data_IF_789002178022
#
_entry.id   IF_789002178022
#
_cell.length_a   1.000
_cell.length_b   1.000
_cell.length_c   1.000
_cell.angle_alpha   90.00
_cell.angle_beta   90.00
_cell.angle_gamma   90.00
#
_symmetry.space_group_name_H-M   'P 1'
#
loop_
_entity.id
_entity.type
_entity.pdbx_description
1 polymer ?
#
# COMPACT_ATOMS: atom_id res chain seq x y z
N UNK A 1 20.03 -19.50 -10.40
CA UNK A 1 21.22 -18.81 -9.97
C UNK A 1 21.53 -18.58 -8.96
N UNK A 2 22.82 -19.67 -8.30
CA UNK A 2 23.41 -20.18 -6.81
C UNK A 2 23.78 -18.61 -6.27
N UNK A 3 24.01 -18.64 -4.89
CA UNK A 3 24.33 -17.61 -3.90
C UNK A 3 25.74 -17.31 -4.65
N UNK A 4 26.18 -17.77 -4.88
CA UNK A 4 28.10 -17.19 -5.42
C UNK A 4 27.64 -16.33 -6.30
N UNK A 5 26.70 -15.75 -7.27
CA UNK A 5 26.95 -15.28 -8.85
C UNK A 5 26.26 -13.44 -8.63
N UNK A 6 26.50 -13.36 -6.82
CA UNK A 6 25.89 -11.73 -6.76
C UNK A 6 26.55 -10.70 -6.48
N UNK A 7 27.64 -10.27 -7.46
CA UNK A 7 28.87 -9.15 -6.76
C UNK A 7 27.92 -7.56 -6.67
N UNK A 8 27.71 -7.71 -5.96
CA UNK A 8 27.49 -6.08 -5.23
C UNK A 8 27.90 -5.21 -5.16
N UNK A 9 28.13 -4.29 -6.04
CA UNK A 9 29.27 -2.95 -6.32
C UNK A 9 28.75 -1.56 -5.57
N UNK A 10 28.76 -1.43 -4.66
CA UNK A 10 28.63 -0.29 -3.82
C UNK A 10 29.11 0.95 -4.17
N UNK A 11 28.28 2.07 -4.63
CA UNK A 11 28.59 3.36 -5.20
C UNK A 11 28.34 4.42 -3.97
N UNK A 12 29.50 5.71 -3.36
CA UNK A 12 29.25 6.60 -2.69
C UNK A 12 28.91 7.86 -3.03
N UNK A 13 27.58 8.44 -3.22
CA UNK A 13 27.44 9.59 -3.48
C UNK A 13 27.47 11.01 -2.54
N UNK A 14 27.83 11.90 -2.54
CA UNK A 14 27.55 13.51 -1.27
C UNK A 14 27.04 13.94 -2.35
N UNK A 15 25.53 13.82 -1.56
CA UNK A 15 24.86 14.99 -1.97
C UNK A 15 24.80 16.28 -1.25
N UNK A 16 24.44 17.37 -1.70
CA UNK A 16 24.22 18.43 -1.36
C UNK A 16 22.82 19.12 -1.17
N UNK A 17 22.60 20.14 -0.90
CA UNK A 17 20.92 20.88 -0.56
C UNK A 17 20.81 20.95 -2.35
N UNK A 18 19.51 20.82 -2.74
CA UNK A 18 19.33 21.23 -4.20
C UNK A 18 19.58 20.01 -4.83
N UNK A 19 20.42 19.17 -4.36
CA UNK A 19 20.52 17.92 -5.11
C UNK A 19 18.93 17.14 -5.60
N UNK A 20 19.14 16.44 -6.72
CA UNK A 20 18.03 15.69 -6.87
C UNK A 20 18.02 14.24 -7.43
N UNK A 21 17.56 12.92 -6.74
CA UNK A 21 18.06 11.35 -7.28
C UNK A 21 16.53 11.34 -7.34
N UNK A 22 17.10 10.77 -8.51
CA UNK A 22 15.73 9.78 -9.23
C UNK A 22 15.83 7.94 -9.23
N UNK A 23 15.13 7.24 -8.78
CA UNK A 23 14.74 5.69 -8.37
C UNK A 23 13.92 5.64 -9.46
N UNK A 24 14.12 4.91 -10.66
CA UNK A 24 13.16 4.59 -11.61
C UNK A 24 13.31 2.58 -11.93
N UNK A 25 12.05 1.94 -12.44
CA UNK A 25 11.99 1.08 -12.90
C UNK A 25 12.78 1.32 -14.16
N UNK A 26 12.59 -0.08 -15.17
CA UNK A 26 13.33 -0.33 -16.37
C UNK A 26 11.59 -0.16 -17.23
N UNK A 27 10.95 -0.58 -16.67
CA UNK A 27 9.84 0.03 -17.47
C UNK A 27 9.08 1.47 -17.80
N UNK A 28 10.14 2.06 -17.40
CA UNK A 28 9.63 3.69 -17.55
C UNK A 28 10.88 3.67 -19.02
N UNK A 29 11.58 3.10 -19.23
CA UNK A 29 12.81 3.32 -20.09
C UNK A 29 12.53 2.78 -21.13
N UNK A 30 11.98 1.01 -20.85
CA UNK A 30 11.43 0.35 -22.17
C UNK A 30 10.19 0.46 -22.85
N UNK A 31 9.24 1.52 -22.02
CA UNK A 31 7.63 2.07 -22.82
C UNK A 31 7.66 2.39 -23.96
N UNK A 32 6.89 2.11 -24.80
CA UNK A 32 6.94 2.20 -26.29
C UNK A 32 5.78 3.01 -26.55
N UNK A 33 6.51 3.79 -27.70
CA UNK A 33 4.98 4.87 -28.39
C UNK A 33 4.67 3.71 -29.02
N UNK A 34 3.49 4.34 -30.27
CA UNK A 34 2.70 3.85 -31.07
C UNK A 34 3.44 3.30 -32.25
N UNK A 35 4.83 4.01 -32.59
CA UNK A 35 6.18 3.62 -33.39
C UNK A 35 7.06 2.27 -33.04
N UNK A 36 6.91 1.49 -31.81
CA UNK A 36 7.42 0.87 -31.24
C UNK A 36 8.74 1.48 -30.77
N UNK A 37 9.13 2.70 -30.40
CA UNK A 37 10.04 3.27 -29.99
C UNK A 37 10.41 3.78 -28.74
N UNK A 38 11.15 2.81 -27.80
CA UNK A 38 11.37 3.14 -26.75
C UNK A 38 11.65 4.81 -26.31
N UNK A 39 11.11 4.74 -24.89
CA UNK A 39 11.21 6.27 -23.92
C UNK A 39 12.96 6.28 -23.83
N UNK A 40 13.66 5.29 -23.51
CA UNK A 40 14.89 5.84 -23.28
C UNK A 40 15.72 6.61 -22.42
N UNK A 41 17.12 6.38 -21.93
CA UNK A 41 17.45 6.86 -20.80
C UNK A 41 17.77 8.40 -21.53
N UNK A 42 18.09 8.88 -22.58
CA UNK A 42 18.54 10.22 -23.53
C UNK A 42 17.07 11.01 -23.29
N UNK A 43 16.19 10.39 -23.02
CA UNK A 43 14.93 11.21 -23.67
C UNK A 43 14.42 11.66 -21.77
N UNK A 44 15.12 10.94 -21.26
CA UNK A 44 14.14 10.89 -19.83
C UNK A 44 15.31 12.11 -19.11
N UNK A 45 16.50 11.93 -19.39
CA UNK A 45 17.62 13.23 -19.47
C UNK A 45 17.34 14.25 -19.95
N UNK A 46 16.59 14.48 -20.90
CA UNK A 46 16.69 15.59 -21.71
C UNK A 46 15.43 16.12 -20.75
N UNK A 47 14.22 15.36 -20.50
CA UNK A 47 13.11 15.87 -19.61
C UNK A 47 13.50 16.40 -18.13
N UNK A 48 14.45 15.63 -17.63
CA UNK A 48 14.96 16.39 -16.51
C UNK A 48 15.52 17.82 -16.83
N UNK A 49 16.16 17.78 -17.83
CA UNK A 49 17.09 18.65 -18.48
C UNK A 49 15.53 20.27 -18.61
N UNK A 50 14.99 19.64 -19.48
CA UNK A 50 13.81 21.04 -19.66
C UNK A 50 12.89 21.04 -18.08
N UNK A 51 12.78 20.34 -17.21
CA UNK A 51 12.23 20.29 -16.04
C UNK A 51 12.64 21.29 -15.04
N UNK A 52 13.96 21.42 -14.98
CA UNK A 52 15.04 22.41 -14.19
C UNK A 52 14.95 23.52 -14.89
N UNK A 53 14.50 23.81 -16.01
CA UNK A 53 14.62 25.01 -16.70
C UNK A 53 13.19 25.83 -16.23
N UNK A 54 12.23 25.20 -16.41
CA UNK A 54 10.95 25.54 -16.06
C UNK A 54 11.04 25.90 -14.00
N UNK A 55 11.68 25.31 -13.29
CA UNK A 55 11.80 25.63 -11.45
C UNK A 55 12.23 27.14 -11.58
N UNK A 56 13.52 27.22 -12.51
CA UNK A 56 13.84 29.13 -11.84
C UNK A 56 13.10 29.88 -12.30
N UNK A 57 11.89 29.90 -13.48
CA UNK A 57 11.00 30.97 -14.09
C UNK A 57 10.03 31.26 -13.21
N UNK A 58 9.05 29.92 -12.92
CA UNK A 58 7.82 29.76 -11.30
C UNK A 58 8.43 29.51 -10.07
N UNK A 59 7.96 30.18 -9.45
CA UNK A 59 8.08 30.11 -7.72
C UNK A 59 6.59 29.24 -7.52
N UNK A 60 5.96 28.70 -8.51
CA UNK A 60 5.10 27.87 -8.12
C UNK A 60 5.05 26.44 -7.33
N UNK A 61 4.34 26.32 -6.29
CA UNK A 61 4.54 25.04 -5.09
C UNK A 61 4.22 23.70 -6.37
N UNK A 62 3.38 24.10 -7.36
CA UNK A 62 2.46 22.85 -7.63
C UNK A 62 3.46 22.55 -9.44
N UNK A 63 4.61 23.35 -9.97
CA UNK A 63 5.50 22.96 -11.01
C UNK A 63 6.72 21.80 -10.56
N UNK A 64 6.33 20.92 -9.88
CA UNK A 64 7.91 19.77 -9.64
C UNK A 64 8.28 19.31 -11.32
N UNK A 65 9.44 18.87 -11.24
CA UNK A 65 10.19 18.55 -12.28
C UNK A 65 9.19 17.02 -12.50
N UNK A 66 8.85 16.19 -11.63
CA UNK A 66 8.53 15.23 -11.34
C UNK A 66 7.04 15.47 -12.39
N UNK A 67 6.16 16.55 -12.05
CA UNK A 67 4.77 16.70 -13.11
C UNK A 67 5.32 16.88 -14.35
N UNK A 68 6.10 17.17 -14.65
CA UNK A 68 7.04 17.73 -16.12
C UNK A 68 7.09 16.11 -16.79
N UNK A 69 8.22 15.71 -16.34
CA UNK A 69 8.27 14.51 -16.49
C UNK A 69 7.13 13.32 -16.68
N UNK A 70 6.51 13.23 -15.53
CA UNK A 70 5.28 12.45 -15.75
C UNK A 70 4.71 12.89 -17.22
N UNK A 71 4.39 14.14 -17.36
CA UNK A 71 3.55 14.71 -18.45
C UNK A 71 4.13 14.01 -19.72
N UNK A 72 5.54 14.12 -19.71
CA UNK A 72 6.11 13.58 -21.13
C UNK A 72 6.48 12.14 -21.33
N UNK A 73 6.32 11.49 -20.04
CA UNK A 73 6.09 10.25 -20.34
C UNK A 73 4.72 9.27 -20.43
N UNK A 74 3.65 10.73 -20.47
CA UNK A 74 2.25 10.26 -20.33
C UNK A 74 2.00 9.89 -22.13
N UNK A 75 2.30 11.47 -22.46
CA UNK A 75 2.39 12.05 -24.28
C UNK A 75 3.03 11.11 -24.89
N UNK A 76 3.75 10.45 -24.47
CA UNK A 76 5.19 9.75 -25.63
C UNK A 76 4.14 8.32 -25.94
N UNK A 77 3.75 7.65 -24.56
CA UNK A 77 2.86 6.97 -24.31
C UNK A 77 1.80 6.77 -25.46
N UNK A 78 0.95 7.70 -25.39
CA UNK A 78 -0.36 8.05 -26.07
C UNK A 78 -1.32 7.13 -25.63
N UNK A 79 -2.11 6.93 -26.44
CA UNK A 79 -2.69 5.48 -26.19
C UNK A 79 -2.50 4.47 -26.22
N UNK A 80 -1.79 3.82 -25.97
CA UNK A 80 -1.01 2.55 -25.88
C UNK A 80 -1.31 1.71 -24.83
N UNK A 81 -0.76 0.45 -25.00
CA UNK A 81 -1.18 -0.43 -23.86
C UNK A 81 0.13 -0.54 -23.31
N UNK A 82 0.30 -0.13 -21.81
CA UNK A 82 1.34 -0.50 -21.32
C UNK A 82 1.92 -1.86 -21.14
N UNK A 83 3.61 -2.11 -21.07
CA UNK A 83 3.48 -4.03 -21.72
C UNK A 83 4.21 -3.88 -19.72
N UNK A 84 4.23 -2.82 -19.03
CA UNK A 84 5.12 -2.98 -17.71
C UNK A 84 4.97 -2.04 -16.64
N UNK A 85 4.80 -2.15 -15.86
CA UNK A 85 4.60 -1.18 -14.35
C UNK A 85 5.74 0.04 -14.73
N UNK A 86 5.87 0.99 -14.72
CA UNK A 86 6.36 2.39 -14.28
C UNK A 86 6.55 3.12 -13.14
N UNK A 87 7.81 3.09 -12.44
CA UNK A 87 7.77 3.47 -10.73
C UNK A 87 9.16 4.48 -11.17
N UNK A 88 8.58 5.62 -10.99
CA UNK A 88 9.72 6.62 -10.44
C UNK A 88 9.36 7.46 -9.32
N UNK A 89 10.56 7.62 -8.75
CA UNK A 89 10.51 8.21 -7.39
C UNK A 89 12.04 9.75 -7.66
N UNK A 90 11.09 10.91 -7.30
CA UNK A 90 12.45 12.00 -6.83
C UNK A 90 12.42 12.44 -5.46
N UNK A 91 13.56 11.89 -5.14
CA UNK A 91 14.15 12.75 -3.97
C UNK A 91 14.77 13.79 -3.83
N UNK A 92 14.74 15.00 -3.55
CA UNK A 92 15.06 15.96 -3.27
C UNK A 92 15.84 16.56 -2.28
N UNK A 93 17.22 17.42 -2.09
CA UNK A 93 18.08 17.52 -0.63
C UNK A 93 17.46 18.84 -0.57
N UNK A 94 17.15 18.75 1.09
CA UNK A 94 16.35 20.15 1.38
C UNK A 94 17.14 20.13 2.50
N UNK A 95 16.94 21.55 2.88
CA UNK A 95 17.72 22.11 4.15
C UNK A 95 16.58 21.34 5.30
N UNK A 96 17.58 21.64 6.72
CA UNK A 96 16.95 21.09 7.83
C UNK A 96 15.72 22.01 8.21
N UNK A 97 15.80 23.36 7.42
CA UNK A 97 15.11 24.70 7.88
C UNK A 97 14.16 24.37 6.79
N UNK A 98 13.87 24.30 5.50
CA UNK A 98 12.76 24.31 4.37
C UNK A 98 12.03 23.06 4.96
N UNK A 99 12.67 21.85 5.33
CA UNK A 99 11.78 20.62 6.02
C UNK A 99 11.40 20.67 6.90
N UNK A 100 11.71 21.88 8.10
CA UNK A 100 10.74 22.09 8.97
C UNK A 100 10.24 23.04 8.66
N UNK A 101 9.78 24.02 7.83
CA UNK A 101 8.74 24.80 7.14
C UNK A 101 7.65 24.21 6.59
N UNK A 102 8.20 23.25 5.47
CA UNK A 102 6.92 22.51 5.12
C UNK A 102 6.63 21.37 6.28
N UNK A 103 6.82 21.23 6.80
CA UNK A 103 6.44 20.04 7.78
C UNK A 103 5.64 20.78 8.75
N UNK A 104 6.13 22.26 9.22
CA UNK A 104 5.14 22.71 10.25
C UNK A 104 4.06 23.60 8.64
N UNK A 105 3.94 23.97 7.93
CA UNK A 105 3.00 24.42 6.86
C UNK A 105 1.82 23.08 6.94
N UNK A 106 2.64 21.82 6.74
CA UNK A 106 1.84 20.54 7.00
C UNK A 106 1.01 20.31 8.42
N UNK A 107 1.70 21.03 9.33
CA UNK A 107 1.32 20.56 10.68
C UNK A 107 0.00 21.86 10.72
N UNK A 108 0.68 22.74 10.24
CA UNK A 108 -0.91 24.07 10.56
C UNK A 108 -2.11 23.82 10.07
N UNK A 109 -2.47 22.90 9.20
CA UNK A 109 -3.29 22.45 8.75
C UNK A 109 -4.08 21.24 9.76
N UNK A 110 -3.49 21.05 10.81
CA UNK A 110 -4.25 20.14 12.07
C UNK A 110 -5.06 20.54 12.64
N UNK A 111 -6.55 20.21 12.18
CA UNK A 111 -7.71 20.71 12.64
C UNK A 111 -7.17 20.66 14.21
N UNK A 112 -7.10 21.42 15.28
CA UNK A 112 -7.21 21.43 16.55
C UNK A 112 -8.33 21.47 17.58
N UNK A 113 -9.45 20.90 16.52
CA UNK A 113 -10.86 20.06 17.11
C UNK A 113 -10.31 18.71 17.32
N UNK A 114 -11.07 17.54 18.43
CA UNK A 114 -11.44 16.62 18.14
C UNK A 114 -12.06 15.94 16.83
N UNK A 115 -11.82 14.98 15.47
CA UNK A 115 -12.33 14.30 14.97
C UNK A 115 -13.14 13.22 15.70
N UNK A 116 -14.62 12.78 15.26
CA UNK A 116 -15.00 11.47 15.59
C UNK A 116 -15.86 11.26 14.23
N UNK A 117 -15.20 10.31 13.81
CA UNK A 117 -16.01 10.04 12.69
C UNK A 117 -16.40 8.65 12.40
N UNK A 118 -17.49 7.95 11.38
CA UNK A 118 -17.26 6.32 11.52
C UNK A 118 -17.89 6.41 9.73
N UNK A 119 -17.22 5.18 9.23
CA UNK A 119 -17.23 4.81 7.37
C UNK A 119 -17.80 3.71 7.75
N UNK A 120 -18.59 2.97 6.78
CA UNK A 120 -18.40 1.56 6.79
C UNK A 120 -18.54 1.45 5.06
N UNK A 121 -18.00 0.65 4.59
CA UNK A 121 -17.64 -0.24 2.94
C UNK A 121 -17.65 -1.30 3.13
N UNK A 122 -18.55 -1.85 2.29
CA UNK A 122 -19.58 -2.95 2.11
C UNK A 122 -18.69 -3.41 0.46
N UNK A 123 -18.09 -4.69 0.43
CA UNK A 123 -17.33 -4.83 -0.97
C UNK A 123 -17.93 -6.15 -1.15
N UNK A 124 -18.58 -6.21 -2.26
CA UNK A 124 -19.99 -7.32 -2.57
C UNK A 124 -18.56 -8.47 -3.95
N UNK A 125 -18.83 -8.86 -4.36
CA UNK A 125 -18.27 -10.63 -5.19
C UNK A 125 -17.72 -9.34 -6.40
N UNK A 126 -18.73 -8.74 -7.37
CA UNK A 126 -18.21 -7.80 -8.89
C UNK A 126 -17.03 -7.26 -7.80
N UNK A 127 -17.40 -6.15 -6.87
CA UNK A 127 -16.38 -5.38 -6.56
C UNK A 127 -14.91 -6.19 -6.49
N UNK A 128 -14.88 -6.96 -5.19
CA UNK A 128 -13.84 -8.06 -4.98
C UNK A 128 -13.33 -8.54 -6.37
N UNK A 129 -14.13 -8.94 -7.43
CA UNK A 129 -13.11 -9.77 -8.58
C UNK A 129 -12.40 -8.25 -8.89
N UNK A 130 -12.69 -6.97 -9.37
CA UNK A 130 -12.61 -6.45 -10.00
C UNK A 130 -11.19 -4.95 -9.22
N UNK A 131 -11.47 -4.76 -8.32
CA UNK A 131 -10.56 -3.86 -7.75
C UNK A 131 -10.01 -4.42 -6.03
N UNK A 132 -9.11 -3.89 -5.82
CA UNK A 132 -8.50 -3.74 -4.61
C UNK A 132 -9.21 -3.31 -3.52
N UNK A 133 -9.80 -3.53 -2.69
CA UNK A 133 -10.18 -2.25 -1.40
C UNK A 133 -9.22 -1.64 -0.39
N UNK A 134 -7.83 -2.16 -0.46
CA UNK A 134 -7.17 -1.95 0.22
C UNK A 134 -6.87 -0.22 0.08
N UNK A 135 -6.09 0.26 -1.04
CA UNK A 135 -5.88 1.53 -1.43
C UNK A 135 -7.32 2.18 -1.10
N UNK A 136 -8.25 2.08 -1.65
CA UNK A 136 -9.55 2.92 -1.32
C UNK A 136 -9.42 3.32 0.36
N UNK A 137 -9.56 2.26 1.50
CA UNK A 137 -9.77 1.99 2.87
C UNK A 137 -8.79 3.66 3.14
N UNK A 138 -7.51 2.59 3.02
CA UNK A 138 -6.09 3.43 3.50
C UNK A 138 -6.03 4.83 2.85
N UNK A 139 -6.83 5.46 1.72
CA UNK A 139 -6.60 6.63 1.46
C UNK A 139 -7.85 7.67 2.21
N UNK A 140 -9.10 7.09 2.41
CA UNK A 140 -9.94 7.24 3.31
C UNK A 140 -9.32 7.55 4.69
N UNK A 141 -8.70 6.73 5.29
CA UNK A 141 -7.63 6.64 6.56
C UNK A 141 -6.42 7.87 6.76
N UNK A 142 -6.22 7.87 5.61
CA UNK A 142 -5.03 9.28 5.20
C UNK A 142 -5.37 10.49 5.26
N UNK A 143 -6.98 10.59 5.11
CA UNK A 143 -7.59 12.25 5.16
C UNK A 143 -7.27 12.98 6.64
N UNK A 144 -7.40 12.04 7.53
CA UNK A 144 -7.02 12.24 9.00
C UNK A 144 -5.25 12.46 9.12
N UNK A 145 -5.19 13.38 9.59
CA UNK A 145 -3.74 14.15 9.62
C UNK A 145 -2.75 13.92 10.38
N UNK A 146 -3.35 12.93 11.60
CA UNK A 146 -2.59 12.17 12.36
C UNK A 146 -2.13 11.27 12.06
N UNK A 147 -3.00 10.62 11.07
CA UNK A 147 -2.84 8.80 10.62
C UNK A 147 -1.88 8.53 9.77
N UNK A 148 -1.25 10.38 9.07
CA UNK A 148 -0.97 9.81 7.51
C UNK A 148 1.33 9.38 8.32
N UNK A 149 1.21 9.71 9.11
CA UNK A 149 2.80 9.35 9.94
C UNK A 149 2.95 7.52 10.18
N UNK A 150 1.75 7.05 10.15
CA UNK A 150 1.48 5.54 10.17
C UNK A 150 0.92 4.89 9.32
N UNK A 151 1.10 5.09 7.81
CA UNK A 151 0.32 4.99 6.92
C UNK A 151 0.68 3.55 6.71
N UNK A 152 1.97 3.08 7.15
CA UNK A 152 2.88 1.31 6.48
C UNK A 152 2.25 0.79 7.77
N UNK A 153 1.75 0.99 9.07
CA UNK A 153 1.15 0.27 9.58
C UNK A 153 -0.67 -0.53 9.42
N UNK A 154 -0.89 1.02 9.24
CA UNK A 154 -2.39 1.10 8.53
C UNK A 154 -2.38 0.20 7.80
N UNK A 155 -1.64 -0.19 6.61
CA UNK A 155 -1.49 -0.66 5.61
C UNK A 155 -1.75 -1.76 5.76
N UNK A 156 -0.50 -1.99 6.71
CA UNK A 156 -0.66 -3.41 7.18
C UNK A 156 -1.53 -3.88 7.78
N UNK A 157 -2.39 -3.35 8.83
CA UNK A 157 -3.34 -3.87 9.26
C UNK A 157 -4.85 -3.68 8.59
N UNK A 158 -4.97 -3.12 7.68
CA UNK A 158 -6.15 -3.44 6.19
C UNK A 158 -5.70 -4.32 5.31
N UNK A 159 -4.20 -4.28 4.79
CA UNK A 159 -4.11 -5.87 4.09
C UNK A 159 -4.25 -6.98 4.92
N UNK A 160 -3.77 -6.87 6.10
CA UNK A 160 -3.79 -8.62 6.32
C UNK A 160 -5.35 -8.77 7.27
N UNK A 161 -6.24 -8.10 7.27
CA UNK A 161 -7.45 -7.81 7.89
C UNK A 161 -8.47 -8.43 6.23
N UNK A 162 -8.12 -7.85 5.47
CA UNK A 162 -8.38 -8.02 4.16
C UNK A 162 -8.88 -9.19 3.69
N UNK A 163 -7.21 -9.64 3.45
CA UNK A 163 -6.83 -10.85 2.78
C UNK A 163 -7.32 -12.17 4.13
N UNK A 164 -7.54 -11.60 5.07
CA UNK A 164 -7.63 -13.22 5.96
C UNK A 164 -9.60 -13.01 5.81
N UNK A 165 -10.26 -12.33 5.65
CA UNK A 165 -11.68 -12.00 4.92
C UNK A 165 -11.86 -12.50 4.12
N UNK A 166 -11.20 -12.16 2.76
CA UNK A 166 -11.22 -13.02 1.60
C UNK A 166 -10.57 -14.02 1.68
N UNK A 167 -9.53 -14.86 1.75
CA UNK A 167 -8.65 -15.75 1.38
C UNK A 167 -9.10 -16.69 2.55
N UNK A 168 -9.45 -16.91 3.70
CA UNK A 168 -9.46 -17.44 4.54
C UNK A 168 -10.83 -17.54 4.92
N UNK A 169 -11.80 -16.48 5.33
CA UNK A 169 -13.16 -16.16 5.15
C UNK A 169 -14.17 -16.67 3.93
N UNK A 170 -14.10 -15.97 2.33
CA UNK A 170 -15.21 -16.24 1.66
C UNK A 170 -14.56 -17.33 0.43
N UNK A 171 -13.04 -17.08 0.41
CA UNK A 171 -12.58 -18.15 -0.90
C UNK A 171 -12.17 -19.58 0.20
N UNK A 172 -12.33 -19.97 1.24
CA UNK A 172 -11.93 -20.78 2.50
C UNK A 172 -10.77 -21.32 1.70
N UNK A 173 -9.45 -20.96 1.52
CA UNK A 173 -8.30 -21.18 1.15
C UNK A 173 -7.01 -21.28 2.22
N UNK A 174 -6.57 -22.65 2.40
CA UNK A 174 -5.46 -22.60 3.55
C UNK A 174 -4.51 -22.40 3.35
N UNK A 175 -4.04 -21.53 4.26
CA UNK A 175 -2.28 -21.26 4.31
C UNK A 175 -1.47 -22.76 4.20
N UNK A 176 -1.88 -24.00 4.37
CA UNK A 176 -1.07 -24.95 3.98
C UNK A 176 -0.82 -24.94 2.94
N UNK A 177 -1.25 -24.61 1.96
CA UNK A 177 -1.36 -25.20 0.83
C UNK A 177 0.20 -24.55 -0.02
N UNK A 178 0.71 -22.98 0.54
CA UNK A 178 1.87 -22.37 0.44
C UNK A 178 2.85 -22.79 0.80
N UNK A 179 2.97 -23.88 1.68
CA UNK A 179 4.20 -24.26 1.96
C UNK A 179 4.44 -26.23 1.45
N UNK A 180 3.58 -25.86 -0.05
CA UNK A 180 3.77 -27.47 -0.82
C UNK A 180 4.86 -27.13 -1.64
N UNK A 181 5.41 -27.88 -2.08
CA UNK A 181 6.00 -27.23 -3.51
C UNK A 181 5.78 -26.73 -4.66
N UNK A 182 6.07 -25.54 -5.31
CA UNK A 182 5.33 -24.70 -6.19
C UNK A 182 3.80 -24.19 -5.52
N UNK A 183 4.12 -24.30 -3.75
CA UNK A 183 2.69 -23.81 -3.53
C UNK A 183 2.20 -22.73 -3.58
N UNK A 184 2.69 -21.77 -3.53
CA UNK A 184 2.55 -19.98 -3.75
C UNK A 184 1.49 -19.98 -5.34
N UNK A 185 2.26 -20.66 -6.34
CA UNK A 185 1.60 -20.60 -7.94
C UNK A 185 0.15 -21.32 -7.50
N UNK A 186 -0.11 -22.51 -6.89
CA UNK A 186 -1.41 -23.20 -6.61
C UNK A 186 -2.21 -22.24 -5.92
N UNK A 187 -1.81 -21.83 -4.97
CA UNK A 187 -2.33 -21.10 -4.20
C UNK A 187 -2.87 -19.27 -4.85
N UNK A 188 -2.06 -18.92 -6.25
CA UNK A 188 -2.84 -18.17 -6.51
C UNK A 188 -3.87 -18.28 -7.75
N UNK A 189 -3.57 -19.50 -8.31
CA UNK A 189 -4.61 -19.87 -9.58
C UNK A 189 -5.69 -20.24 -8.97
N UNK A 190 -5.82 -21.05 -7.30
CA UNK A 190 -7.00 -21.54 -6.88
C UNK A 190 -7.58 -20.46 -5.89
N UNK A 191 -6.93 -18.91 -5.82
CA UNK A 191 -7.43 -17.94 -5.11
C UNK A 191 -8.23 -17.10 -6.59
N UNK A 192 -7.60 -16.52 -7.86
CA UNK A 192 -8.18 -16.81 -8.74
C UNK A 192 -9.50 -17.33 -9.27
N UNK A 193 -9.24 -18.99 -8.95
CA UNK A 193 -10.81 -19.53 -9.55
C UNK A 193 -11.87 -19.54 -8.80
N UNK A 194 -11.47 -19.64 -7.42
CA UNK A 194 -12.46 -19.57 -6.13
C UNK A 194 -13.29 -18.42 -6.61
N UNK A 195 -12.70 -16.78 -6.57
CA UNK A 195 -13.06 -16.11 -6.81
C UNK A 195 -14.12 -15.71 -7.75
N UNK A 196 -13.52 -16.10 -9.03
CA UNK A 196 -14.52 -16.33 -10.53
C UNK A 196 -15.54 -17.27 -10.32
N UNK A 197 -15.45 -18.18 -9.55
CA UNK A 197 -16.62 -19.11 -9.30
C UNK A 197 -17.43 -18.60 -8.42
N UNK A 198 -16.81 -17.88 -7.09
CA UNK A 198 -17.87 -17.27 -6.30
C UNK A 198 -19.20 -16.33 -6.45
N UNK A 199 -20.82 -16.95 -6.29
CA UNK A 199 -21.71 -16.57 -7.17
C UNK A 199 -22.26 -15.22 -5.90
N UNK A 200 -21.99 -15.32 -4.66
CA UNK A 200 -22.97 -14.52 -3.96
C UNK A 200 -21.21 -14.38 -2.36
N UNK A 201 -21.18 -13.12 -1.95
CA UNK A 201 -20.50 -12.98 -0.97
C UNK A 201 -20.30 -11.45 -0.52
N UNK A 202 -19.57 -10.77 0.47
CA UNK A 202 -19.42 -9.65 0.81
C UNK A 202 -18.28 -9.89 2.01
N UNK A 203 -17.11 -8.44 1.81
CA UNK A 203 -16.65 -8.06 2.92
C UNK A 203 -16.86 -7.01 3.53
N UNK A 204 -16.82 -6.51 4.56
CA UNK A 204 -17.72 -5.52 5.20
C UNK A 204 -16.69 -4.64 6.07
N UNK A 205 -15.81 -3.52 5.86
CA UNK A 205 -15.67 -2.55 7.36
C UNK A 205 -16.44 -1.47 7.58
N UNK A 206 -16.38 -1.87 9.08
CA UNK A 206 -17.05 -0.59 9.52
C UNK A 206 -15.81 -0.07 10.58
N UNK A 207 -15.23 0.98 10.06
CA UNK A 207 -14.27 1.76 11.00
C UNK A 207 -14.97 3.28 11.66
N UNK A 208 -14.31 3.03 12.65
CA UNK A 208 -14.75 4.51 13.77
C UNK A 208 -13.41 5.30 14.43
N UNK A 209 -13.09 6.47 13.58
CA UNK A 209 -11.79 7.02 14.39
C UNK A 209 -12.44 8.27 15.30
N UNK A 210 -12.30 8.32 16.84
CA UNK A 210 -11.57 9.26 17.12
C UNK A 210 -10.28 9.82 17.78
N UNK A 211 -9.91 10.88 16.87
CA UNK A 211 -9.22 11.43 17.23
C UNK A 211 -8.83 13.09 18.20
N UNK A 212 -7.86 13.07 19.03
CA UNK A 212 -7.52 14.28 19.62
C UNK A 212 -6.35 15.10 18.66
N UNK A 213 -5.96 16.28 19.65
CA UNK A 213 -4.88 16.82 18.65
C UNK A 213 -3.52 16.37 18.47
N UNK A 214 -3.44 15.10 19.73
CA UNK A 214 -1.96 14.70 19.97
C UNK A 214 -1.97 13.38 19.55
N UNK A 215 -3.34 12.60 19.98
CA UNK A 215 -2.84 10.95 20.32
C UNK A 215 -4.57 10.99 19.03
N UNK A 216 -5.12 9.34 19.26
CA UNK A 216 -6.48 9.18 18.68
C UNK A 216 -6.61 7.54 18.90
N UNK A 217 -7.37 7.01 18.50
CA UNK A 217 -7.86 5.39 18.71
C UNK A 217 -8.66 5.18 17.31
N UNK A 218 -8.35 3.96 16.41
CA UNK A 218 -8.75 3.88 15.50
C UNK A 218 -9.49 2.45 15.72
N UNK A 219 -10.65 1.62 15.41
CA UNK A 219 -11.47 0.91 15.72
C UNK A 219 -11.50 0.17 14.18
N UNK A 220 -11.28 -0.71 14.21
CA UNK A 220 -11.48 -1.23 12.68
C UNK A 220 -12.31 -2.77 12.85
N UNK A 221 -13.64 -2.74 12.26
CA UNK A 221 -14.33 -3.79 12.22
C UNK A 221 -14.44 -4.37 10.62
N UNK A 222 -13.69 -5.76 10.49
CA UNK A 222 -14.10 -6.64 9.36
C UNK A 222 -15.14 -7.72 9.53
N UNK A 223 -16.10 -7.92 8.53
CA UNK A 223 -17.09 -8.98 8.75
C UNK A 223 -16.90 -9.80 7.13
N UNK A 224 -16.92 -10.99 7.12
CA UNK A 224 -16.91 -11.35 6.04
C UNK A 224 -17.88 -12.33 5.70
N UNK A 225 -19.02 -12.85 4.71
CA UNK A 225 -20.09 -14.00 4.66
C UNK A 225 -19.59 -15.04 4.86
N UNK A 226 -18.06 -15.55 5.47
CA UNK A 226 -17.69 -16.88 4.95
C UNK A 226 -18.53 -17.85 6.10
N UNK A 227 -17.66 -19.10 6.16
CA UNK A 227 -18.52 -19.62 7.31
C UNK A 227 -17.49 -19.53 8.49
N UNK A 228 -16.78 -19.07 8.48
CA UNK A 228 -15.63 -18.29 9.73
C UNK A 228 -14.82 -19.60 10.03
N UNK A 229 -13.92 -19.12 10.80
CA UNK A 229 -12.95 -20.61 11.56
C UNK A 229 -12.87 -20.51 12.98
N UNK A 230 -12.62 -22.13 13.09
CA UNK A 230 -12.47 -21.58 15.16
C UNK A 230 -11.12 -20.94 15.53
N UNK A 231 -11.46 -20.16 15.85
CA UNK A 231 -10.16 -19.27 16.61
C UNK A 231 -9.29 -19.58 17.79
N UNK A 232 -10.41 -20.40 18.68
CA UNK A 232 -10.18 -20.73 19.90
C UNK A 232 -8.77 -22.36 19.97
N UNK A 233 -9.06 -22.85 18.62
CA UNK A 233 -7.41 -23.76 18.56
C UNK A 233 -6.08 -22.82 18.16
N UNK A 234 -6.53 -21.86 17.73
CA UNK A 234 -5.26 -21.03 16.83
C UNK A 234 -4.82 -20.38 18.40
N UNK A 235 -5.13 -19.85 19.74
CA UNK A 235 -4.67 -19.71 20.58
C UNK A 235 -4.42 -20.41 21.74
N UNK A 236 -4.30 -21.53 21.25
CA UNK A 236 -4.04 -22.86 22.23
C UNK A 236 -2.64 -23.04 21.68
N UNK A 237 -2.12 -23.05 20.35
CA UNK A 237 -0.70 -23.29 19.64
C UNK A 237 0.03 -22.24 20.20
N UNK A 238 1.36 -23.03 21.38
CA UNK A 238 2.35 -22.52 21.30
C UNK A 238 3.13 -22.11 20.65
N UNK A 239 3.69 -20.60 21.38
CA UNK A 239 4.78 -19.43 20.64
C UNK A 239 5.92 -20.34 19.31
N UNK A 240 5.89 -21.57 20.03
CA UNK A 240 7.47 -22.36 18.52
C UNK A 240 6.03 -22.88 17.13
N UNK A 241 4.94 -23.08 17.36
CA UNK A 241 4.47 -23.79 16.31
C UNK A 241 3.94 -22.44 15.48
N UNK A 242 3.89 -20.72 15.94
CA UNK A 242 2.98 -19.56 15.26
C UNK A 242 4.29 -19.63 14.63
N UNK A 243 5.57 -19.81 14.67
CA UNK A 243 6.44 -19.50 13.63
C UNK A 243 6.05 -19.74 11.78
N UNK A 244 5.78 -20.82 11.55
CA UNK A 244 5.15 -21.26 10.09
C UNK A 244 3.79 -20.72 9.88
N UNK A 245 2.52 -20.73 10.31
CA UNK A 245 1.42 -20.59 9.92
C UNK A 245 0.46 -19.39 10.77
N UNK A 246 -0.03 -18.11 10.31
CA UNK A 246 -0.69 -17.39 11.41
C UNK A 246 0.25 -16.29 11.57
N UNK A 247 1.61 -16.19 10.57
CA UNK A 247 2.51 -14.32 10.94
C UNK A 247 1.27 -13.58 10.74
N UNK A 248 0.55 -12.77 9.62
CA UNK A 248 -0.98 -12.14 10.23
C UNK A 248 -1.18 -11.88 11.10
N UNK A 249 -1.76 -12.74 11.51
CA UNK A 249 -2.19 -12.66 12.91
C UNK A 249 -0.96 -12.17 14.03
N UNK A 250 -0.64 -13.10 13.74
CA UNK A 250 1.03 -12.27 15.00
C UNK A 250 1.21 -10.97 14.80
N UNK A 251 1.06 -10.40 13.52
CA UNK A 251 1.18 -8.82 12.77
C UNK A 251 0.36 -8.14 13.92
N UNK A 252 -0.99 -8.44 13.57
CA UNK A 252 -1.75 -7.77 13.93
C UNK A 252 -1.74 -6.93 15.33
N UNK A 253 -1.09 -8.59 15.73
CA UNK A 253 -1.56 -8.27 17.75
C UNK A 253 0.25 -7.72 17.96
N UNK A 254 1.20 -6.94 16.93
CA UNK A 254 2.33 -6.24 17.43
C UNK A 254 1.85 -5.36 17.11
N UNK A 255 0.99 -4.84 16.20
CA UNK A 255 0.94 -3.32 15.74
C UNK A 255 -0.58 -2.55 16.49
N UNK A 256 -1.83 -3.59 16.66
CA UNK A 256 -2.97 -3.45 17.53
C UNK A 256 -2.95 -3.60 18.87
N UNK A 257 -3.22 -2.71 19.67
CA UNK A 257 -3.43 -2.74 20.68
C UNK A 257 -4.86 -3.86 21.67
N UNK A 258 -5.57 -4.14 20.37
CA UNK A 258 -6.21 -5.20 20.59
C UNK A 258 -6.80 -5.72 19.36
N UNK A 259 -6.97 -7.44 19.32
CA UNK A 259 -7.66 -7.87 18.58
C UNK A 259 -8.28 -8.84 18.71
N UNK A 260 -9.69 -9.15 18.60
CA UNK A 260 -11.10 -9.89 18.99
C UNK A 260 -11.59 -10.43 17.53
N UNK A 261 -11.72 -11.78 17.89
CA UNK A 261 -12.48 -12.38 16.88
C UNK A 261 -13.95 -12.65 17.59
N UNK A 262 -15.19 -12.43 16.66
CA UNK A 262 -16.46 -12.41 17.51
C UNK A 262 -17.00 -13.44 16.28
N UNK A 263 -18.31 -14.20 17.27
CA UNK A 263 -19.02 -15.13 16.69
C UNK A 263 -18.53 -16.81 16.33
N UNK A 264 -18.48 -16.95 14.97
CA UNK A 264 -17.98 -17.86 14.79
C UNK A 264 -16.78 -17.36 13.80
N UNK A 265 -15.91 -16.65 13.71
CA UNK A 265 -14.70 -16.21 13.47
C UNK A 265 -14.89 -15.91 12.24
N UNK A 266 -15.46 -14.96 11.70
CA UNK A 266 -15.90 -14.46 10.35
C UNK A 266 -16.04 -12.96 11.07
N UNK A 267 -15.95 -12.19 12.17
CA UNK A 267 -15.93 -10.48 12.36
C UNK A 267 -14.32 -10.86 13.55
N UNK A 268 -13.91 -10.00 13.02
CA UNK A 268 -12.87 -9.74 13.68
C UNK A 268 -12.74 -8.00 13.84
N UNK A 269 -12.72 -7.88 15.29
CA UNK A 269 -12.12 -6.14 15.27
C UNK A 269 -11.06 -5.93 16.10
N UNK A 270 -10.08 -4.93 15.65
CA UNK A 270 -8.84 -4.58 16.13
C UNK A 270 -9.36 -2.48 16.64
N UNK A 271 -8.45 -2.70 17.74
CA UNK A 271 -8.31 -1.42 18.22
C UNK A 271 -6.70 -1.15 18.16
N UNK A 272 -6.76 0.30 17.20
CA UNK A 272 -5.37 0.46 17.24
C UNK A 272 -5.14 2.01 17.31
N UNK A 273 -4.26 2.57 18.69
CA UNK A 273 -4.08 3.47 19.22
C UNK A 273 -2.77 4.33 18.46
N UNK A 274 -2.46 5.23 18.42
CA UNK A 274 -1.42 6.59 18.06
C UNK A 274 -1.20 7.86 19.09
#
# INVERSE_FOLDING_TARGET
>A
LGPDAFEVESQRYNLTQGDKLYLLSDGLLETENAHGEQYGEDRFQSAIASAQSLDVINDCADGSAFASIKQDVISFIGSQSRADDISLVEIEVVSAQSFLAMYAKSAQKKSQQPASWSISYEFRVDSLRNQDPVPLILHSLLEEPNLRQYSGQLFSIISELYNNALEHGLLNLSSALKEQEQGFAKYYDLRVKRLQDLSDGFVRFDIDCRATSDSGELCVEVIDSGEGFDYGEHNKQTKEQAALHGRGISLLHTICQKVEYVGKGNHVRVEYNW
#
